data_IF_403900510252
#
_entry.id   IF_403900510252
#
_cell.length_a   1.000
_cell.length_b   1.000
_cell.length_c   1.000
_cell.angle_alpha   90.00
_cell.angle_beta   90.00
_cell.angle_gamma   90.00
#
_symmetry.space_group_name_H-M   'P 1'
#
loop_
_entity.id
_entity.type
_entity.pdbx_description
1 polymer ?
#
# COMPACT_ATOMS: atom_id res chain seq x y z
N UNK A 1 7.98 -17.21 2.02
CA UNK A 1 6.36 -17.17 1.94
C UNK A 1 6.54 -15.97 1.86
N UNK A 2 4.95 -15.26 1.16
CA UNK A 2 4.74 -13.97 0.55
C UNK A 2 4.83 -12.95 1.61
N UNK A 3 5.45 -13.32 2.95
CA UNK A 3 6.00 -12.40 4.44
C UNK A 3 6.98 -12.09 4.16
N UNK A 4 7.78 -12.13 3.12
CA UNK A 4 9.35 -12.07 2.34
C UNK A 4 9.32 -11.63 0.65
N UNK A 5 8.41 -10.52 0.55
CA UNK A 5 8.50 -10.39 -0.73
C UNK A 5 9.45 -10.17 -1.63
N UNK A 6 10.68 -9.12 -1.59
CA UNK A 6 11.94 -9.06 -1.64
C UNK A 6 12.38 -10.18 -2.81
N UNK A 7 11.79 -10.82 -3.62
CA UNK A 7 11.91 -12.28 -4.25
C UNK A 7 11.43 -12.06 -5.62
N UNK A 8 10.61 -11.28 -5.95
CA UNK A 8 10.51 -10.58 -7.29
C UNK A 8 8.79 -10.40 -7.90
N UNK A 9 8.20 -11.02 -6.43
CA UNK A 9 6.78 -10.58 -6.45
C UNK A 9 6.52 -9.00 -6.61
N UNK A 10 7.13 -7.95 -6.04
CA UNK A 10 6.94 -6.47 -6.09
C UNK A 10 7.39 -6.26 -7.60
N UNK A 11 8.07 -6.96 -8.54
CA UNK A 11 8.67 -6.39 -9.84
C UNK A 11 7.57 -7.00 -10.93
N UNK A 12 6.41 -7.62 -10.83
CA UNK A 12 5.97 -8.69 -11.62
C UNK A 12 4.04 -8.36 -11.32
N UNK A 13 3.49 -8.75 -10.21
CA UNK A 13 2.76 -9.42 -9.65
C UNK A 13 2.20 -8.40 -8.92
N UNK A 14 2.62 -7.25 -8.16
CA UNK A 14 2.61 -6.10 -7.66
C UNK A 14 2.37 -5.03 -8.06
N UNK A 15 1.50 -4.08 -8.18
CA UNK A 15 1.53 -3.22 -8.74
C UNK A 15 1.78 -1.69 -8.04
N UNK A 16 3.09 -0.89 -7.11
CA UNK A 16 2.90 0.15 -6.21
C UNK A 16 1.93 1.26 -6.55
N UNK A 17 1.98 2.26 -5.62
CA UNK A 17 1.00 3.36 -5.66
C UNK A 17 1.96 3.92 -6.94
N UNK A 18 3.10 4.22 -6.80
CA UNK A 18 4.30 5.11 -7.40
C UNK A 18 5.04 4.69 -7.73
N UNK A 19 6.21 4.35 -8.84
CA UNK A 19 7.35 3.92 -9.46
C UNK A 19 8.38 5.06 -9.37
N UNK A 20 9.68 4.58 -9.30
CA UNK A 20 11.17 5.71 -9.57
C UNK A 20 11.84 5.06 -10.46
N UNK A 21 11.80 5.91 -11.87
CA UNK A 21 13.02 5.87 -12.73
C UNK A 21 14.53 6.32 -11.80
N UNK A 22 14.80 4.93 -11.43
CA UNK A 22 16.28 5.43 -11.19
C UNK A 22 17.12 6.74 -11.99
N UNK A 23 17.06 6.07 -13.40
CA UNK A 23 18.20 6.94 -14.62
C UNK A 23 17.68 8.24 -14.53
N UNK A 24 16.51 8.75 -14.75
CA UNK A 24 15.88 10.16 -15.05
C UNK A 24 15.42 10.88 -13.53
N UNK A 25 15.28 10.02 -12.49
CA UNK A 25 14.69 10.56 -11.09
C UNK A 25 13.09 10.91 -11.37
N UNK A 26 12.72 10.66 -11.86
CA UNK A 26 10.93 10.13 -12.71
C UNK A 26 10.31 9.52 -12.00
N UNK A 27 9.00 10.19 -11.29
CA UNK A 27 7.98 9.63 -10.31
C UNK A 27 7.03 8.65 -12.37
N UNK A 28 6.84 7.71 -11.74
CA UNK A 28 5.87 7.05 -12.53
C UNK A 28 4.82 6.96 -11.78
N UNK A 29 3.44 6.90 -11.98
CA UNK A 29 2.22 6.76 -11.04
C UNK A 29 1.69 5.68 -11.86
N UNK A 30 2.04 4.30 -10.55
CA UNK A 30 1.27 3.38 -10.63
C UNK A 30 0.19 3.31 -10.28
N UNK A 31 -0.71 2.63 -9.25
CA UNK A 31 -1.74 2.55 -8.57
C UNK A 31 -2.74 3.60 -7.88
N UNK A 32 -1.82 4.86 -8.00
CA UNK A 32 -2.08 6.38 -7.37
C UNK A 32 -1.94 7.04 -9.16
N UNK A 33 -3.36 8.27 -8.15
CA UNK A 33 -3.54 9.07 -9.66
C UNK A 33 -3.03 10.63 -9.37
N UNK A 34 -1.54 10.81 -9.69
CA UNK A 34 -0.42 11.66 -9.05
C UNK A 34 -0.02 11.97 -7.76
N UNK A 35 0.18 13.08 -7.63
CA UNK A 35 1.47 12.90 -7.02
C UNK A 35 0.72 13.17 -4.93
N UNK A 36 1.10 12.43 -3.77
CA UNK A 36 0.58 12.55 -2.64
C UNK A 36 0.23 13.96 -2.12
N UNK A 37 -0.65 14.54 -1.65
CA UNK A 37 -0.77 15.87 -1.01
C UNK A 37 -0.60 16.09 0.35
N UNK A 38 0.34 16.79 0.75
CA UNK A 38 0.48 16.69 2.15
C UNK A 38 0.04 18.46 3.06
N UNK A 39 -0.46 18.36 4.09
CA UNK A 39 -0.66 19.99 5.15
C UNK A 39 0.62 20.29 5.39
N UNK A 40 0.38 21.66 5.21
CA UNK A 40 2.13 22.29 5.56
C UNK A 40 2.67 22.09 7.14
N UNK A 41 1.85 21.17 7.98
CA UNK A 41 2.99 20.68 8.53
C UNK A 41 3.33 19.54 8.53
N UNK A 42 2.91 18.63 7.26
CA UNK A 42 3.45 16.92 7.33
C UNK A 42 2.78 16.63 8.44
N UNK A 43 1.62 16.74 9.22
CA UNK A 43 1.13 15.69 9.72
C UNK A 43 -0.25 15.26 9.14
N UNK A 44 -0.64 15.53 8.29
CA UNK A 44 -1.67 15.05 7.08
C UNK A 44 -1.32 14.76 5.88
N UNK A 45 -1.47 13.67 5.22
CA UNK A 45 -1.03 13.70 3.70
C UNK A 45 -2.54 12.19 2.63
N UNK A 46 -2.72 12.70 1.90
CA UNK A 46 -3.75 12.16 1.15
C UNK A 46 -2.99 11.40 -0.13
N UNK A 47 -3.71 10.74 -0.34
CA UNK A 47 -3.40 9.94 -1.63
C UNK A 47 -4.78 9.58 -2.30
N UNK A 48 -3.93 10.38 -3.98
CA UNK A 48 -5.25 10.06 -5.16
C UNK A 48 -5.14 8.66 -5.81
N UNK A 49 -5.92 7.73 -5.88
CA UNK A 49 -5.76 5.96 -5.92
C UNK A 49 -6.57 6.28 -7.84
N UNK A 50 -5.31 5.86 -8.51
CA UNK A 50 -6.04 5.47 -10.08
C UNK A 50 -7.36 4.88 -9.97
N UNK A 51 -8.80 5.82 -10.75
CA UNK A 51 -9.73 4.22 -10.87
C UNK A 51 -9.52 3.96 -12.26
N UNK A 52 -10.51 2.73 -12.03
CA UNK A 52 -11.28 1.53 -12.98
C UNK A 52 -9.67 0.44 -13.31
N UNK A 53 -9.16 0.45 -11.92
CA UNK A 53 -8.13 -0.50 -11.64
C UNK A 53 -9.05 -2.19 -11.11
N UNK A 54 -8.44 -3.20 -11.54
CA UNK A 54 -8.75 -4.16 -10.94
C UNK A 54 -8.24 -5.42 -10.76
N UNK A 55 -8.29 -5.48 -9.62
CA UNK A 55 -7.44 -7.25 -8.96
C UNK A 55 -7.72 -7.87 -10.46
N UNK A 56 -6.62 -9.29 -10.30
CA UNK A 56 -6.24 -10.32 -11.35
C UNK A 56 -7.78 -11.18 -10.88
N UNK A 57 -8.34 -11.46 -10.48
CA UNK A 57 -9.31 -11.87 -9.91
C UNK A 57 -11.17 -10.98 -10.36
N UNK A 58 -11.08 -10.12 -10.79
CA UNK A 58 -12.16 -8.53 -10.93
C UNK A 58 -12.41 -8.09 -10.50
N UNK A 59 -11.82 -8.47 -9.00
CA UNK A 59 -12.14 -7.37 -7.82
C UNK A 59 -11.80 -6.17 -8.27
N UNK A 60 -12.57 -4.53 -7.96
CA UNK A 60 -12.48 -3.30 -8.23
C UNK A 60 -11.36 -3.08 -7.06
N UNK A 61 -9.85 -2.59 -7.37
CA UNK A 61 -8.83 -2.22 -6.39
C UNK A 61 -9.52 -0.24 -5.92
N UNK A 62 -9.01 -0.80 -4.45
CA UNK A 62 -9.83 1.05 -4.02
C UNK A 62 -9.22 1.47 -2.28
N UNK A 63 -9.69 2.55 -2.27
CA UNK A 63 -8.93 2.88 -1.14
C UNK A 63 -9.06 2.04 -0.09
N UNK A 64 -10.22 1.31 0.00
CA UNK A 64 -10.34 0.33 1.13
C UNK A 64 -8.98 -0.76 1.40
N UNK A 65 -8.56 -1.34 0.68
CA UNK A 65 -7.66 -1.89 0.38
C UNK A 65 -6.53 -1.63 0.72
N UNK A 66 -6.36 -0.17 0.63
CA UNK A 66 -5.14 0.39 1.33
C UNK A 66 -5.05 0.49 2.57
N UNK A 67 -6.53 0.64 3.65
CA UNK A 67 -6.91 1.42 4.22
C UNK A 67 -6.88 0.00 5.27
N UNK A 68 -7.02 -1.42 4.90
CA UNK A 68 -7.40 -2.77 5.28
C UNK A 68 -5.97 -2.68 5.30
N UNK A 69 -4.60 -3.09 4.57
CA UNK A 69 -3.30 -3.13 4.82
C UNK A 69 -2.90 -2.30 5.69
N UNK A 70 -2.72 -0.62 5.43
CA UNK A 70 -2.27 -0.64 6.66
C UNK A 70 -3.00 -0.45 8.27
N UNK A 71 -3.90 -1.23 8.27
CA UNK A 71 -4.47 -1.18 9.65
C UNK A 71 -3.82 -3.03 9.98
N UNK A 72 -3.86 -3.85 9.17
CA UNK A 72 -3.55 -4.82 9.01
C UNK A 72 -1.90 -5.24 9.45
N UNK A 73 -1.05 -4.15 8.81
CA UNK A 73 0.00 -4.04 8.86
C UNK A 73 0.26 -3.56 10.52
N UNK A 74 -0.22 -2.18 11.27
CA UNK A 74 -0.16 -2.19 12.76
C UNK A 74 -0.26 -3.17 13.39
N UNK A 75 -1.75 -4.12 13.13
CA UNK A 75 -2.58 -4.81 14.15
C UNK A 75 -1.29 -6.28 14.47
N UNK A 76 -0.14 -6.04 13.42
CA UNK A 76 0.42 -7.53 13.82
C UNK A 76 2.01 -7.47 13.28
N UNK A 77 2.64 -7.02 14.71
CA UNK A 77 4.35 -7.26 14.71
C UNK A 77 5.18 -8.02 14.50
N UNK A 78 4.43 -9.22 13.81
CA UNK A 78 5.19 -10.15 12.80
C UNK A 78 5.11 -9.60 11.63
N UNK A 79 4.82 -8.69 11.14
CA UNK A 79 5.10 -7.78 9.52
C UNK A 79 6.31 -7.36 10.01
N UNK A 80 7.14 -7.20 8.88
CA UNK A 80 8.52 -6.04 9.09
C UNK A 80 8.06 -4.88 8.93
N UNK A 81 6.83 -4.44 8.24
CA UNK A 81 6.09 -2.91 8.33
C UNK A 81 5.54 -2.53 9.65
N UNK A 82 4.93 -3.30 10.31
CA UNK A 82 4.46 -3.22 11.48
C UNK A 82 5.09 -1.82 12.25
N UNK A 83 6.62 -1.78 12.92
CA UNK A 83 6.89 -0.80 13.63
C UNK A 83 6.84 0.77 12.51
N UNK A 84 6.73 0.53 11.55
CA UNK A 84 6.90 1.81 10.58
C UNK A 84 5.41 2.52 10.71
N UNK A 85 4.44 1.89 10.24
CA UNK A 85 3.10 2.01 10.54
C UNK A 85 2.70 2.34 12.22
N UNK A 86 2.82 2.04 13.04
CA UNK A 86 2.55 2.04 14.58
C UNK A 86 3.24 3.46 14.58
N UNK A 87 4.41 3.37 14.26
CA UNK A 87 5.50 4.69 14.61
C UNK A 87 4.81 6.10 14.31
N UNK A 88 4.13 5.91 12.45
CA UNK A 88 4.29 7.27 12.05
C UNK A 88 2.63 7.56 11.70
N UNK A 89 1.57 5.96 11.68
CA UNK A 89 0.02 6.23 11.29
C UNK A 89 -0.44 6.86 12.53
N UNK A 90 -1.70 7.54 13.06
CA UNK A 90 -2.35 8.02 14.05
C UNK A 90 -3.65 7.35 13.40
N UNK A 91 -4.29 7.79 12.58
CA UNK A 91 -5.19 7.22 11.57
C UNK A 91 -5.09 6.87 10.43
N UNK A 92 -5.60 6.18 9.45
CA UNK A 92 -6.37 5.78 8.05
C UNK A 92 -7.99 5.64 7.37
N UNK A 93 -7.71 6.32 6.31
CA UNK A 93 -8.92 6.10 6.33
C UNK A 93 -9.62 6.46 4.91
N UNK A 94 -10.82 6.63 4.21
CA UNK A 94 -11.35 6.32 2.94
C UNK A 94 -12.31 6.90 2.70
N UNK A 95 -12.09 8.04 2.69
CA UNK A 95 -13.32 9.47 2.32
C UNK A 95 -13.92 9.33 1.36
N UNK A 96 -13.62 8.11 -0.02
CA UNK A 96 -14.41 7.88 -1.13
C UNK A 96 -13.22 6.62 -1.70
N UNK A 97 -13.90 5.70 -2.48
CA UNK A 97 -13.49 4.88 -3.07
C UNK A 97 -11.53 5.04 -3.78
N UNK A 98 -11.62 6.27 -4.17
CA UNK A 98 -10.53 6.89 -4.65
C UNK A 98 -9.01 7.81 -3.88
N UNK A 99 -9.74 7.89 -3.18
CA UNK A 99 -8.77 8.43 -2.21
C UNK A 99 -8.39 7.97 -0.85
N UNK A 100 -7.21 7.91 -0.21
CA UNK A 100 -6.44 7.51 1.29
C UNK A 100 -6.65 8.66 1.80
N UNK A 101 -6.70 9.01 3.35
CA UNK A 101 -5.94 9.72 4.11
C UNK A 101 -5.80 9.16 5.11
N UNK A 102 -4.15 10.37 5.51
CA UNK A 102 -3.95 9.69 6.50
C UNK A 102 -3.37 10.81 7.41
N UNK A 103 -3.56 10.48 9.03
CA UNK A 103 -3.45 11.54 9.84
C UNK A 103 -2.30 11.38 10.69
N UNK A 104 -0.82 11.56 10.74
CA UNK A 104 0.66 10.79 11.17
C UNK A 104 0.72 11.43 13.04
N UNK A 105 1.71 10.69 13.06
CA UNK A 105 1.82 10.77 14.64
C UNK A 105 2.66 12.02 15.10
N UNK A 106 3.61 12.21 13.58
CA UNK A 106 4.86 13.10 13.95
C UNK A 106 4.87 13.96 12.36
N UNK A 107 5.15 15.09 11.82
CA UNK A 107 5.59 15.55 11.01
C UNK A 107 6.38 14.27 9.52
N UNK A 108 6.06 13.96 9.01
CA UNK A 108 6.71 13.28 7.59
C UNK A 108 6.54 13.68 6.32
N UNK A 109 7.34 14.22 5.87
CA UNK A 109 7.37 15.01 4.35
C UNK A 109 7.87 13.48 3.25
N UNK A 110 8.13 12.63 3.96
CA UNK A 110 8.22 11.43 2.93
C UNK A 110 7.26 9.81 3.32
N UNK A 111 6.55 10.24 3.98
CA UNK A 111 5.81 8.70 4.16
C UNK A 111 5.54 8.03 3.19
N UNK A 112 4.95 8.62 2.09
CA UNK A 112 4.53 8.29 1.11
C UNK A 112 5.35 7.07 0.29
N UNK A 113 7.04 7.39 0.73
CA UNK A 113 8.17 6.25 -0.18
C UNK A 113 7.88 4.66 0.23
N UNK A 114 7.25 4.91 1.68
CA UNK A 114 6.81 3.43 2.15
C UNK A 114 5.91 2.73 0.71
N UNK A 115 4.83 3.52 -0.15
CA UNK A 115 4.20 2.50 -1.01
C UNK A 115 5.22 2.66 -2.56
N UNK A 116 6.51 3.14 -2.53
CA UNK A 116 7.19 2.69 -3.52
C UNK A 116 7.30 1.70 -3.97
N UNK A 117 8.05 0.90 -5.71
CA UNK A 117 8.73 0.11 -5.78
C UNK A 117 9.86 -0.17 -5.62
N UNK A 118 10.42 -0.06 -4.15
CA UNK A 118 11.82 -0.42 -3.42
C UNK A 118 11.47 -1.48 -2.51
N UNK A 119 12.63 -2.28 -2.41
CA UNK A 119 13.11 -3.34 -1.55
C UNK A 119 12.71 -2.75 -0.21
N UNK A 120 11.62 -3.80 0.50
CA UNK A 120 10.96 -3.35 2.10
C UNK A 120 9.69 -2.90 1.68
N UNK A 121 9.50 -2.13 0.80
CA UNK A 121 8.14 -1.38 0.80
C UNK A 121 7.14 -1.95 0.89
N UNK A 122 5.80 -1.66 1.80
CA UNK A 122 4.80 -1.67 1.64
C UNK A 122 3.58 -2.57 0.72
N UNK A 123 2.69 -3.68 0.50
CA UNK A 123 2.46 -4.06 -0.59
C UNK A 123 0.63 -3.74 -0.11
N UNK A 124 -0.43 -3.62 -1.65
CA UNK A 124 -1.21 -3.75 -0.66
C UNK A 124 -1.63 -4.56 -0.81
N UNK A 125 -2.69 -5.16 0.78
CA UNK A 125 -3.66 -6.85 0.40
C UNK A 125 -4.64 -6.48 -0.26
N UNK A 126 -5.40 -7.61 -0.52
CA UNK A 126 -7.07 -7.65 -1.67
C UNK A 126 -7.86 -7.56 -0.33
N UNK A 127 -8.46 -6.72 0.04
CA UNK A 127 -9.49 -6.51 1.33
C UNK A 127 -10.11 -7.91 1.31
N UNK A 128 -11.12 -8.19 0.41
CA UNK A 128 -11.68 -9.02 0.12
C UNK A 128 -11.57 -10.40 0.20
N UNK A 129 -10.05 -11.08 -0.24
CA UNK A 129 -9.49 -12.14 0.32
C UNK A 129 -8.83 -12.15 1.82
N UNK A 130 -8.16 -11.42 2.39
CA UNK A 130 -7.51 -11.15 3.71
C UNK A 130 -8.33 -10.74 4.63
N UNK A 131 -9.41 -10.20 4.64
CA UNK A 131 -10.16 -9.71 5.91
C UNK A 131 -10.81 -11.04 6.51
N UNK A 132 -11.15 -12.43 5.60
CA UNK A 132 -11.62 -13.70 5.79
C UNK A 132 -11.07 -14.59 6.14
N UNK A 133 -9.16 -14.04 6.35
CA UNK A 133 -8.26 -15.02 6.76
C UNK A 133 -7.86 -14.92 8.69
N UNK A 134 -7.99 -16.10 9.31
CA UNK A 134 -7.64 -16.08 10.49
C UNK A 134 -6.63 -15.36 10.99
N UNK A 135 -4.86 -15.59 10.55
CA UNK A 135 -4.11 -15.92 10.80
C UNK A 135 -3.70 -15.52 9.22
N UNK A 136 -3.47 -14.14 8.88
CA UNK A 136 -2.95 -13.20 7.98
C UNK A 136 -1.26 -13.64 7.78
N UNK A 137 -0.85 -13.71 9.33
CA UNK A 137 0.70 -13.79 9.03
C UNK A 137 1.32 -15.37 8.37
N UNK A 138 0.47 -16.27 8.79
CA UNK A 138 0.93 -17.64 8.63
C UNK A 138 0.41 -17.70 6.99
N UNK A 139 -0.48 -17.07 6.41
CA UNK A 139 -1.76 -17.34 5.16
C UNK A 139 -0.59 -17.44 4.22
N UNK A 140 -0.89 -18.64 3.09
CA UNK A 140 -0.32 -18.77 2.22
C UNK A 140 -0.10 -17.84 0.94
N UNK A 141 -1.20 -17.38 0.80
CA UNK A 141 -2.02 -16.27 -0.85
C UNK A 141 -1.25 -17.33 -1.51
N UNK A 142 -2.12 -18.40 -1.71
CA UNK A 142 -2.06 -18.99 -3.12
C UNK A 142 -2.63 -19.95 -3.20
N UNK A 143 -4.37 -19.75 -4.23
CA UNK A 143 -3.38 -18.93 -5.46
C UNK A 143 -3.41 -17.10 -4.99
N UNK A 144 -2.64 -16.72 -5.69
CA UNK A 144 -1.93 -15.23 -5.86
C UNK A 144 -3.20 -14.44 -6.54
N UNK A 145 -3.24 -13.11 -6.13
CA UNK A 145 -4.50 -11.94 -6.58
C UNK A 145 -3.73 -11.33 -6.71
N UNK A 146 -3.26 -10.26 -7.36
CA UNK A 146 -2.60 -8.97 -7.83
C UNK A 146 -3.09 -7.56 -9.05
N UNK A 147 -2.23 -6.61 -8.48
CA UNK A 147 -3.02 -5.70 -9.65
C UNK A 147 -1.59 -5.35 -11.07
N UNK A 148 -0.73 -6.39 -10.46
CA UNK A 148 0.40 -6.48 -11.56
C UNK A 148 0.03 -6.96 -12.89
N UNK A 149 0.85 -6.68 -13.51
CA UNK A 149 0.88 -7.60 -15.12
C UNK A 149 0.85 -9.05 -15.51
N UNK A 150 1.67 -9.77 -13.95
CA UNK A 150 1.31 -11.22 -14.30
C UNK A 150 0.87 -12.14 -12.97
#
# INVERSE_FOLDING_TARGET
>A
GWKWRDRGMQNLANEPLWSVDFASGEIINGLADGDPVYSDDFLQVTFPLRQGVTWSDGEPFSADDVVFTVETLMAHTEFNDNSFFVENVKSVSAPDDHTVAFELNQPNSRFHTRFLDRWGCAWIMPKHIWESVEDPVTFKFNPFVGTGPY
#
